data_IF_329807055775
#
_entry.id   IF_329807055775
#
_cell.length_a   1.000
_cell.length_b   1.000
_cell.length_c   1.000
_cell.angle_alpha   90.00
_cell.angle_beta   90.00
_cell.angle_gamma   90.00
#
_symmetry.space_group_name_H-M   'P 1'
#
loop_
_entity.id
_entity.type
_entity.pdbx_description
1 polymer ?
#
# COMPACT_ATOMS: atom_id res chain seq x y z
N UNK A 1 19.17 -21.19 4.61
CA UNK A 1 17.86 -21.89 5.33
C UNK A 1 16.81 -21.64 5.96
N UNK A 2 17.31 -20.20 6.62
CA UNK A 2 16.32 -19.58 7.51
C UNK A 2 15.37 -18.30 6.02
N UNK A 3 16.28 -18.07 5.24
CA UNK A 3 15.12 -17.39 4.15
C UNK A 3 14.08 -17.81 3.09
N UNK A 4 14.65 -19.10 2.84
CA UNK A 4 13.43 -20.00 2.77
C UNK A 4 12.41 -19.99 3.46
N UNK A 5 12.65 -20.30 4.92
CA UNK A 5 11.60 -19.99 5.59
C UNK A 5 10.87 -18.87 6.34
N UNK A 6 11.02 -17.77 6.06
CA UNK A 6 10.69 -16.61 5.69
C UNK A 6 10.33 -16.42 4.55
N UNK A 7 10.64 -16.88 3.44
CA UNK A 7 9.66 -16.88 2.14
C UNK A 7 8.53 -17.48 1.89
N UNK A 8 8.54 -18.84 2.61
CA UNK A 8 7.19 -19.93 3.00
C UNK A 8 6.29 -19.21 3.61
N UNK A 9 6.65 -18.80 4.86
CA UNK A 9 5.90 -17.93 5.73
C UNK A 9 5.66 -16.85 4.99
N UNK A 10 5.61 -15.76 4.86
CA UNK A 10 5.44 -14.56 3.74
C UNK A 10 4.13 -15.39 3.05
N UNK A 11 4.82 -16.23 1.91
CA UNK A 11 3.39 -17.02 1.25
C UNK A 11 2.22 -17.25 2.03
N UNK A 12 2.27 -18.14 2.88
CA UNK A 12 1.05 -18.82 3.53
C UNK A 12 0.70 -17.49 4.37
N UNK A 13 1.01 -16.54 5.08
CA UNK A 13 0.17 -15.26 5.14
C UNK A 13 -0.01 -14.56 4.17
N UNK A 14 0.28 -14.39 3.22
CA UNK A 14 -0.77 -13.62 1.94
C UNK A 14 -1.82 -14.88 1.64
N UNK A 15 -1.53 -15.88 1.16
CA UNK A 15 -2.57 -17.11 0.96
C UNK A 15 -3.48 -16.61 1.82
N UNK A 16 -3.24 -16.75 3.41
CA UNK A 16 -4.17 -16.60 4.40
C UNK A 16 -5.43 -15.31 4.30
N UNK A 17 -4.67 -14.15 4.19
CA UNK A 17 -4.69 -12.97 4.24
C UNK A 17 -6.19 -12.77 2.47
N UNK A 18 -5.54 -13.52 1.62
CA UNK A 18 -6.47 -13.42 0.79
C UNK A 18 -7.91 -13.92 0.57
N UNK A 19 -7.99 -15.54 1.57
CA UNK A 19 -9.25 -16.21 2.10
C UNK A 19 -9.67 -15.23 3.28
N UNK A 20 -9.45 -14.15 3.86
CA UNK A 20 -10.21 -13.59 4.65
C UNK A 20 -9.53 -13.61 5.80
N UNK A 21 -8.78 -14.57 6.26
CA UNK A 21 -7.98 -15.16 7.35
C UNK A 21 -7.19 -13.96 7.99
N UNK A 22 -7.62 -12.86 8.21
CA UNK A 22 -6.75 -11.76 8.31
C UNK A 22 -5.75 -12.30 9.79
N UNK A 23 -6.58 -12.44 10.71
CA UNK A 23 -5.66 -13.14 12.46
C UNK A 23 -4.66 -13.79 12.29
N UNK A 24 -5.14 -14.92 11.02
CA UNK A 24 -3.58 -15.89 10.83
C UNK A 24 -3.01 -15.31 10.35
N UNK A 25 -3.02 -14.46 9.18
CA UNK A 25 -2.27 -13.36 8.42
C UNK A 25 -1.35 -12.70 9.46
N UNK A 26 -1.60 -12.29 10.20
CA UNK A 26 -1.49 -11.45 11.08
C UNK A 26 -0.34 -12.28 12.16
N UNK A 27 -0.47 -13.18 12.28
CA UNK A 27 0.13 -13.73 13.55
C UNK A 27 1.47 -14.57 12.68
N UNK A 28 1.20 -14.38 11.53
CA UNK A 28 2.78 -15.56 10.61
C UNK A 28 3.55 -14.17 10.11
N UNK A 29 3.14 -13.36 10.35
CA UNK A 29 4.57 -11.69 10.23
C UNK A 29 4.39 -11.29 11.69
N UNK A 30 4.08 -11.51 12.93
CA UNK A 30 3.98 -10.80 14.03
C UNK A 30 4.85 -10.50 14.73
N UNK A 31 6.35 -11.05 14.09
CA UNK A 31 8.00 -10.97 14.67
C UNK A 31 8.69 -10.15 13.68
N UNK A 32 7.63 -10.23 12.27
CA UNK A 32 8.58 -9.78 10.64
C UNK A 32 8.27 -8.09 10.51
N UNK A 33 9.65 -7.80 10.76
CA UNK A 33 10.01 -5.95 10.70
C UNK A 33 10.08 -5.51 9.17
N UNK A 34 10.02 -7.01 8.13
CA UNK A 34 10.35 -6.92 6.54
C UNK A 34 9.27 -6.03 6.28
N UNK A 35 10.15 -5.13 5.25
CA UNK A 35 9.27 -4.08 4.31
C UNK A 35 8.14 -5.16 3.40
N UNK A 36 7.86 -6.43 3.17
CA UNK A 36 6.72 -7.25 2.91
C UNK A 36 5.99 -7.43 3.79
N UNK A 37 6.87 -7.80 5.17
CA UNK A 37 5.73 -7.66 6.00
C UNK A 37 4.89 -6.72 6.26
N UNK A 38 5.52 -5.35 6.45
CA UNK A 38 5.15 -4.34 6.55
C UNK A 38 3.71 -3.75 5.80
N UNK A 39 3.71 -3.96 4.68
CA UNK A 39 2.98 -4.44 3.45
C UNK A 39 1.83 -5.13 3.53
N UNK A 40 1.96 -6.42 3.87
CA UNK A 40 0.94 -7.48 4.26
C UNK A 40 0.30 -6.77 5.06
N UNK A 41 0.61 -5.99 6.43
CA UNK A 41 -0.41 -5.33 7.56
C UNK A 41 -1.27 -4.74 6.69
N UNK A 42 -0.22 -3.75 5.97
CA UNK A 42 -1.25 -2.79 5.36
C UNK A 42 -2.62 -3.25 4.76
N UNK A 43 -1.88 -4.01 3.94
CA UNK A 43 -3.22 -4.67 2.92
C UNK A 43 -4.17 -5.88 3.47
N UNK A 44 -3.60 -6.08 4.84
CA UNK A 44 -5.10 -6.12 6.04
C UNK A 44 -5.79 -5.61 6.33
N UNK A 45 -5.37 -4.52 6.98
CA UNK A 45 -6.26 -3.20 7.39
C UNK A 45 -7.23 -2.50 6.45
N UNK A 46 -6.69 -2.46 5.00
CA UNK A 46 -7.05 -2.08 3.78
C UNK A 46 -8.23 -2.69 3.42
N UNK A 47 -8.37 -4.13 3.39
CA UNK A 47 -9.32 -5.31 3.03
C UNK A 47 -10.35 -5.47 4.30
N UNK A 48 -10.00 -5.60 5.71
CA UNK A 48 -10.93 -4.90 7.07
C UNK A 48 -11.61 -3.97 6.66
N UNK A 49 -11.09 -2.97 5.73
CA UNK A 49 -11.92 -1.65 5.88
C UNK A 49 -11.71 -0.69 7.05
N UNK A 50 -10.42 -0.86 8.00
CA UNK A 50 -10.17 -0.30 8.99
C UNK A 50 -9.19 0.78 8.32
N UNK A 51 -9.51 1.72 8.28
CA UNK A 51 -9.13 3.16 7.10
C UNK A 51 -8.04 3.95 8.03
N UNK A 52 -8.36 4.15 9.02
CA UNK A 52 -7.34 4.56 10.07
C UNK A 52 -6.39 3.65 10.36
N UNK A 53 -6.72 2.48 10.36
CA UNK A 53 -5.08 1.87 10.86
C UNK A 53 -4.30 1.43 9.26
N UNK A 54 -5.00 1.20 8.51
CA UNK A 54 -4.71 0.90 6.98
C UNK A 54 -3.59 2.51 6.81
N UNK A 55 -4.64 3.23 6.67
CA UNK A 55 -3.38 4.74 6.82
C UNK A 55 -2.35 5.41 7.34
N UNK A 56 -1.88 4.86 8.75
CA UNK A 56 -1.26 4.70 9.61
C UNK A 56 -0.30 3.60 9.33
N UNK A 57 -0.32 2.28 8.41
CA UNK A 57 0.46 1.30 7.94
C UNK A 57 1.15 1.48 6.49
N UNK A 58 0.52 2.67 5.59
CA UNK A 58 0.66 3.09 4.56
C UNK A 58 1.96 4.56 4.51
N UNK A 59 1.56 4.96 5.60
CA UNK A 59 2.77 5.94 6.08
C UNK A 59 3.37 5.10 6.70
N UNK A 60 3.66 4.27 7.89
CA UNK A 60 4.58 3.44 7.88
C UNK A 60 5.58 2.63 7.11
N UNK A 61 4.88 2.47 5.92
CA UNK A 61 5.39 1.74 4.86
C UNK A 61 6.54 2.72 3.86
N UNK A 62 5.49 4.16 3.68
CA UNK A 62 6.55 5.18 2.99
C UNK A 62 7.35 5.92 4.14
N UNK A 63 7.60 5.64 5.45
CA UNK A 63 8.35 6.35 6.52
C UNK A 63 9.10 7.38 6.24
N UNK A 64 10.62 7.84 6.07
CA UNK A 64 10.75 9.07 5.78
C UNK A 64 11.22 9.48 4.07
N UNK A 65 10.52 9.15 3.00
CA UNK A 65 10.65 8.79 2.20
C UNK A 65 10.24 10.44 0.93
N UNK A 66 9.70 11.58 2.27
CA UNK A 66 9.07 12.72 1.97
C UNK A 66 9.91 13.31 1.81
N UNK A 67 11.53 13.24 2.81
CA UNK A 67 12.71 13.85 3.30
C UNK A 67 13.59 13.40 2.42
N UNK A 68 13.42 12.88 1.06
CA UNK A 68 14.42 12.39 0.21
C UNK A 68 13.88 13.38 -1.37
N UNK A 69 15.14 13.92 -1.84
CA UNK A 69 14.60 15.08 -2.79
C UNK A 69 14.70 14.10 -4.39
N UNK A 70 15.27 12.80 -4.05
CA UNK A 70 14.72 11.87 -4.81
C UNK A 70 13.66 12.26 -5.67
N UNK A 71 13.01 11.93 -7.25
CA UNK A 71 11.76 11.71 -7.62
C UNK A 71 11.14 10.29 -7.28
N UNK A 72 9.53 10.11 -6.84
CA UNK A 72 9.04 9.13 -5.95
C UNK A 72 9.15 8.42 -7.55
N UNK A 73 8.78 6.89 -6.90
CA UNK A 73 8.86 5.62 -7.99
C UNK A 73 7.57 5.45 -8.22
N UNK A 74 6.95 4.90 -9.39
CA UNK A 74 5.64 4.47 -9.90
C UNK A 74 4.85 3.77 -8.37
N UNK A 75 5.61 3.00 -7.87
CA UNK A 75 5.20 2.42 -6.44
C UNK A 75 5.25 3.00 -5.55
N UNK A 76 5.88 4.13 -5.14
CA UNK A 76 5.77 4.98 -4.07
C UNK A 76 4.86 6.02 -4.04
N UNK A 77 4.77 6.67 -5.88
CA UNK A 77 3.48 7.21 -5.85
C UNK A 77 2.13 6.53 -5.37
N UNK A 78 1.99 5.45 -6.08
CA UNK A 78 0.59 4.57 -5.81
C UNK A 78 0.45 4.31 -4.11
N UNK A 79 1.60 3.96 -3.45
CA UNK A 79 1.61 4.15 -2.13
C UNK A 79 1.12 5.69 -1.27
N UNK A 80 1.62 6.26 -1.73
CA UNK A 80 1.14 7.88 -1.27
C UNK A 80 -0.55 8.28 -1.57
N UNK A 81 -0.74 7.59 -2.99
CA UNK A 81 -2.53 8.12 -3.28
C UNK A 81 -3.21 6.84 -2.51
N UNK A 82 -2.55 5.77 -2.32
CA UNK A 82 -3.52 4.78 -1.41
C UNK A 82 -3.10 5.34 0.15
N UNK A 83 -2.17 5.86 0.92
CA UNK A 83 -2.33 6.76 2.37
C UNK A 83 -3.25 8.02 2.23
N UNK A 84 -3.38 8.95 1.09
CA UNK A 84 -4.82 9.91 1.12
C UNK A 84 -5.95 9.38 0.86
N UNK A 85 -6.27 7.85 0.24
CA UNK A 85 -7.45 7.65 0.32
C UNK A 85 -7.61 6.68 1.52
N UNK A 86 -6.72 6.24 2.18
CA UNK A 86 -7.31 5.66 3.66
C UNK A 86 -7.77 6.79 4.34
N UNK A 87 -7.19 7.78 4.52
CA UNK A 87 -7.60 8.91 5.48
C UNK A 87 -8.96 9.69 5.02
N UNK A 88 -8.75 9.94 3.66
CA UNK A 88 -10.16 10.25 3.18
C UNK A 88 -10.93 9.08 4.05
N UNK A 89 -11.19 8.20 3.53
CA UNK A 89 -12.26 7.17 3.98
C UNK A 89 -12.39 7.49 5.66
N UNK A 90 -10.77 7.28 6.12
CA UNK A 90 -11.09 7.49 7.63
C UNK A 90 -11.92 9.16 8.35
N UNK A 91 -11.80 9.83 7.08
CA UNK A 91 -12.45 11.35 7.95
C UNK A 91 -11.45 12.14 8.22
N UNK A 92 -9.89 11.49 8.48
CA UNK A 92 -8.91 12.20 9.07
C UNK A 92 -8.11 13.42 8.27
N UNK A 93 -8.88 14.81 8.31
CA UNK A 93 -8.58 15.84 8.14
C UNK A 93 -7.19 16.11 8.32
N UNK A 94 -6.55 16.08 9.52
CA UNK A 94 -5.42 16.22 9.55
C UNK A 94 -4.18 15.40 8.94
N UNK A 95 -4.71 14.53 8.79
CA UNK A 95 -3.71 13.23 8.37
C UNK A 95 -3.48 13.82 6.31
N UNK A 96 -4.40 13.82 6.27
CA UNK A 96 -4.50 14.65 4.81
C UNK A 96 -3.72 15.81 4.67
N UNK A 97 -3.76 16.93 5.16
CA UNK A 97 -2.87 18.11 5.68
C UNK A 97 -1.66 17.93 5.33
N UNK A 98 -1.05 16.67 6.60
CA UNK A 98 0.18 16.10 6.86
C UNK A 98 0.65 15.46 5.74
N UNK A 99 -0.21 14.46 4.80
CA UNK A 99 0.69 14.11 3.36
C UNK A 99 0.59 15.13 1.92
N UNK A 100 -0.25 15.53 2.34
CA UNK A 100 -0.03 16.93 1.36
C UNK A 100 1.02 17.77 1.50
N UNK A 101 1.50 18.38 2.87
CA UNK A 101 2.49 18.83 3.46
C UNK A 101 3.67 18.32 3.02
N UNK A 102 3.87 16.64 3.06
CA UNK A 102 5.17 15.99 2.81
C UNK A 102 5.28 15.93 1.56
N UNK A 103 3.92 15.23 0.70
CA UNK A 103 4.40 14.44 -0.85
C UNK A 103 4.08 15.50 -1.85
N UNK A 104 3.64 16.80 -1.49
CA UNK A 104 2.68 17.41 -2.24
C UNK A 104 3.71 17.82 -3.73
N UNK A 105 5.01 18.21 -3.17
CA UNK A 105 5.94 19.08 -4.03
C UNK A 105 6.64 17.55 -4.78
N UNK A 106 6.62 16.62 -4.40
CA UNK A 106 7.39 15.53 -5.30
C UNK A 106 5.93 15.01 -5.53
N UNK A 107 4.84 14.91 -5.48
CA UNK A 107 3.60 14.30 -6.40
C UNK A 107 3.15 15.39 -7.43
N UNK A 108 3.32 16.70 -7.37
CA UNK A 108 2.74 17.91 -8.50
C UNK A 108 3.79 17.31 -9.96
N UNK A 109 4.90 16.86 -9.49
CA UNK A 109 5.27 16.52 -10.93
C UNK A 109 5.46 15.37 -11.50
N UNK A 110 4.49 14.16 -11.23
CA UNK A 110 4.36 12.83 -11.43
C UNK A 110 3.03 12.99 -12.13
N UNK A 111 2.77 11.92 -13.27
CA UNK A 111 1.68 11.54 -13.76
C UNK A 111 0.34 11.53 -13.02
N UNK A 112 0.33 11.18 -11.49
CA UNK A 112 -0.56 11.02 -10.71
C UNK A 112 -1.08 12.38 -9.91
N UNK A 113 -0.18 13.72 -10.36
CA UNK A 113 -0.37 15.08 -9.86
C UNK A 113 -1.97 15.08 -9.43
N UNK A 114 -3.09 15.05 -10.21
CA UNK A 114 -4.31 15.34 -10.12
C UNK A 114 -5.06 14.43 -9.62
N UNK A 115 -4.70 13.52 -9.82
CA UNK A 115 -5.22 12.58 -8.56
C UNK A 115 -4.88 12.89 -6.86
N UNK A 116 -3.92 12.79 -6.84
CA UNK A 116 -3.06 13.22 -5.47
C UNK A 116 -4.09 14.83 -5.06
N UNK A 117 -3.92 15.47 -5.27
CA UNK A 117 -4.62 17.09 -5.58
C UNK A 117 -6.36 16.92 -5.53
N UNK A 118 -6.78 16.02 -6.07
CA UNK A 118 -7.94 15.97 -5.61
C UNK A 118 -8.47 14.85 -4.14
N UNK A 119 -7.89 13.90 -4.15
CA UNK A 119 -7.78 13.48 -2.80
C UNK A 119 -7.57 14.31 -1.26
N UNK A 120 -6.38 15.28 -1.54
CA UNK A 120 -5.64 16.00 -0.92
C UNK A 120 -6.66 17.44 -0.75
N UNK A 121 -7.38 17.62 -1.20
CA UNK A 121 -8.02 19.33 -1.76
C UNK A 121 -9.19 19.04 -0.29
N UNK A 122 -9.10 20.50 0.01
CA UNK A 122 -9.88 20.73 1.30
C UNK A 122 -11.24 20.63 0.84
N UNK A 123 -11.69 20.93 -0.37
CA UNK A 123 -12.96 20.43 -0.90
C UNK A 123 -13.43 19.26 -0.94
N UNK A 124 -12.74 18.08 -0.70
CA UNK A 124 -13.30 16.84 -0.99
C UNK A 124 -13.92 16.39 0.18
N UNK A 125 -15.22 15.83 0.51
CA UNK A 125 -15.89 15.29 1.22
C UNK A 125 -15.65 13.91 1.85
N UNK A 126 -15.05 13.78 2.82
CA UNK A 126 -15.07 12.41 3.45
C UNK A 126 -16.56 11.84 3.14
N UNK A 127 -16.32 10.32 2.21
CA UNK A 127 -17.47 9.48 1.84
C UNK A 127 -17.72 10.15 -0.01
N UNK A 128 -16.68 10.77 -0.35
CA UNK A 128 -17.50 11.28 -2.00
C UNK A 128 -17.31 9.57 -2.47
N UNK A 129 -18.09 9.73 -3.50
CA UNK A 129 -18.56 8.57 -4.25
C UNK A 129 -16.88 8.47 -5.40
N UNK A 130 -16.51 9.66 -5.43
CA UNK A 130 -15.16 9.78 -6.55
C UNK A 130 -14.00 9.31 -5.67
N UNK A 131 -13.62 9.63 -4.45
CA UNK A 131 -12.71 8.83 -3.13
C UNK A 131 -13.02 7.52 -3.27
N UNK A 132 -14.29 6.72 -2.93
CA UNK A 132 -14.70 5.06 -3.13
C UNK A 132 -14.64 4.62 -4.65
N UNK A 133 -14.16 5.59 -5.95
CA UNK A 133 -14.00 4.86 -6.98
C UNK A 133 -12.48 4.56 -7.27
N UNK A 134 -12.17 5.73 -6.48
CA UNK A 134 -10.14 5.66 -6.88
C UNK A 134 -9.49 4.45 -6.30
N UNK A 135 -9.89 4.63 -4.76
CA UNK A 135 -9.62 3.35 -3.93
C UNK A 135 -10.32 2.16 -4.41
N UNK A 136 -11.09 1.77 -5.61
CA UNK A 136 -11.23 0.86 -6.46
C UNK A 136 -10.20 0.58 -7.05
N UNK A 137 -10.07 1.32 -8.07
CA UNK A 137 -9.20 1.39 -9.44
C UNK A 137 -7.76 1.38 -8.97
N UNK A 138 -7.35 1.58 -7.74
CA UNK A 138 -6.33 1.38 -7.15
C UNK A 138 -6.01 -0.03 -6.82
N UNK A 139 -7.10 -0.61 -5.74
CA UNK A 139 -7.05 -1.52 -5.20
C UNK A 139 -6.84 -2.79 -6.49
N UNK A 140 -7.59 -2.71 -7.35
CA UNK A 140 -7.22 -3.20 -8.73
C UNK A 140 -5.89 -3.43 -9.12
N UNK A 141 -4.88 -2.36 -9.44
CA UNK A 141 -3.91 -2.16 -9.91
C UNK A 141 -2.72 -3.26 -8.88
N UNK A 142 -2.82 -2.93 -7.52
CA UNK A 142 -2.15 -3.47 -6.57
C UNK A 142 -2.25 -4.94 -7.03
N UNK A 143 -3.71 -5.74 -6.60
CA UNK A 143 -4.06 -6.72 -7.51
C UNK A 143 -3.19 -7.56 -8.68
N UNK A 144 -3.16 -6.38 -9.41
CA UNK A 144 -2.74 -6.75 -10.89
C UNK A 144 -1.33 -7.06 -10.61
N UNK A 145 -0.24 -6.33 -10.12
CA UNK A 145 0.95 -5.85 -10.13
C UNK A 145 1.63 -7.34 -8.77
N UNK A 146 0.76 -7.50 -7.54
CA UNK A 146 0.53 -8.60 -7.11
C UNK A 146 0.85 -9.80 -8.02
N UNK A 147 -0.03 -9.89 -8.50
CA UNK A 147 -0.33 -10.93 -9.43
C UNK A 147 0.77 -11.46 -10.30
N UNK A 148 1.28 -10.10 -11.26
CA UNK A 148 1.93 -10.26 -12.21
C UNK A 148 3.64 -10.34 -11.41
N UNK A 149 3.91 -10.18 -10.73
CA UNK A 149 5.13 -10.38 -9.50
C UNK A 149 5.25 -11.51 -9.33
N UNK A 150 4.02 -12.35 -8.61
CA UNK A 150 3.79 -14.05 -8.51
C UNK A 150 4.28 -14.46 -9.91
N UNK A 151 3.53 -14.01 -10.62
CA UNK A 151 4.06 -14.67 -12.25
C UNK A 151 5.31 -14.95 -12.94
N UNK A 152 5.95 -13.33 -12.75
CA UNK A 152 7.64 -13.50 -13.31
C UNK A 152 8.46 -14.24 -12.35
N UNK A 153 8.24 -14.18 -10.38
CA UNK A 153 9.17 -14.87 -10.12
C UNK A 153 8.69 -16.58 -10.15
N UNK A 154 7.76 -16.78 -10.36
CA UNK A 154 7.71 -18.56 -11.33
C UNK A 154 8.82 -18.69 -12.42
N UNK A 155 8.28 -18.04 -12.89
CA UNK A 155 9.43 -18.48 -14.49
C UNK A 155 10.97 -17.98 -14.26
N UNK A 156 11.27 -17.21 -13.67
CA UNK A 156 12.56 -17.22 -12.85
C UNK A 156 13.04 -18.15 -12.21
N UNK A 157 12.10 -19.07 -11.73
CA UNK A 157 12.81 -20.07 -10.90
C UNK A 157 12.89 -21.53 -11.58
N UNK A 158 12.69 -21.41 -12.62
CA UNK A 158 12.38 -22.73 -13.66
C UNK A 158 14.02 -22.64 -14.60
N UNK A 159 14.15 -21.32 -14.86
CA UNK A 159 15.30 -21.48 -16.25
C UNK A 159 16.87 -21.35 -16.07
N UNK A 160 17.02 -21.85 -14.70
CA UNK A 160 18.55 -22.27 -13.93
C UNK A 160 19.05 -23.45 -13.29
N UNK A 161 18.76 -24.70 -14.43
CA UNK A 161 19.54 -25.59 -14.95
C UNK A 161 20.22 -25.80 -15.65
N UNK A 162 21.20 -25.87 -16.09
CA UNK A 162 22.03 -26.21 -17.61
C UNK A 162 23.49 -26.84 -16.77
#
# INVERSE_FOLDING_TARGET
>A
PDELVAERRMLEARAHAELGRFEHALELVAGDDSATARRLRADVAWDRRDWPDAGRRLEGVLGDRWSDDAPLGEAEQADVLRTAIAWNLAGDREAIRRINQRYGAQMRVTSQASAFDVLTSELTVSGDARVGDLARRIADIDTLDAFMQRYQSRFEGVGGES
#
